data_IF_056796176038
#
_entry.id   IF_056796176038
#
_cell.length_a   1.000
_cell.length_b   1.000
_cell.length_c   1.000
_cell.angle_alpha   90.00
_cell.angle_beta   90.00
_cell.angle_gamma   90.00
#
_symmetry.space_group_name_H-M   'P 1'
#
loop_
_entity.id
_entity.type
_entity.pdbx_description
1 polymer ?
#
# COMPACT_ATOMS: atom_id res chain seq x y z
N UNK A 1 -17.55 31.66 13.06
CA UNK A 1 -17.35 31.02 13.43
C UNK A 1 -17.22 29.82 12.91
N UNK A 2 -15.70 29.60 13.37
CA UNK A 2 -14.96 28.33 12.58
C UNK A 2 -15.19 27.07 13.27
N UNK A 3 -15.99 25.94 12.49
CA UNK A 3 -16.17 25.14 13.11
C UNK A 3 -14.63 24.10 13.72
N UNK A 4 -14.83 24.17 15.07
CA UNK A 4 -13.79 23.41 15.47
C UNK A 4 -14.25 21.48 15.14
N UNK A 5 -13.16 21.62 13.42
CA UNK A 5 -13.50 19.92 13.21
C UNK A 5 -12.80 18.98 14.34
N UNK A 6 -13.59 18.49 14.78
CA UNK A 6 -13.39 17.32 15.63
C UNK A 6 -12.72 16.57 15.12
N UNK A 7 -11.13 17.02 15.26
CA UNK A 7 -9.99 15.96 14.73
C UNK A 7 -9.28 14.77 15.83
N UNK A 8 -10.92 13.89 15.90
CA UNK A 8 -10.52 12.98 17.03
C UNK A 8 -11.47 11.46 16.48
N UNK A 9 -12.03 11.50 15.22
CA UNK A 9 -12.52 10.81 14.62
C UNK A 9 -11.43 9.86 13.88
N UNK A 10 -11.33 9.09 14.18
CA UNK A 10 -10.20 7.54 13.01
C UNK A 10 -11.52 7.11 12.48
N UNK A 11 -12.83 6.88 12.37
CA UNK A 11 -13.45 6.27 11.21
C UNK A 11 -14.83 7.54 10.99
N UNK A 12 -14.99 7.90 9.84
CA UNK A 12 -15.82 8.67 9.21
C UNK A 12 -16.94 8.38 9.07
N UNK A 13 -18.23 8.57 9.38
CA UNK A 13 -20.01 8.73 9.01
C UNK A 13 -19.84 7.44 8.29
N UNK A 14 -19.25 7.06 6.68
CA UNK A 14 -19.36 6.11 5.85
C UNK A 14 -18.77 5.10 5.85
N UNK A 15 -17.77 5.33 6.59
CA UNK A 15 -17.20 3.74 7.76
C UNK A 15 -18.00 3.01 8.57
N UNK A 16 -18.43 4.11 9.27
CA UNK A 16 -19.53 2.82 10.43
C UNK A 16 -20.39 2.75 9.81
N UNK A 17 -21.56 3.23 9.08
CA UNK A 17 -22.14 3.04 8.22
C UNK A 17 -22.09 1.44 7.26
N UNK A 18 -21.28 1.04 7.22
CA UNK A 18 -20.43 0.45 6.23
C UNK A 18 -20.14 -1.15 7.12
N UNK A 19 -20.18 -0.65 8.85
CA UNK A 19 -19.56 -1.89 9.79
C UNK A 19 -18.14 -1.69 9.60
N UNK A 20 -17.09 -0.81 8.95
CA UNK A 20 -16.22 -1.12 9.10
C UNK A 20 -15.07 -0.34 10.16
N UNK A 21 -15.63 0.23 11.19
CA UNK A 21 -15.29 0.36 12.65
C UNK A 21 -14.81 -0.69 13.14
N UNK A 22 -15.47 -1.97 12.67
CA UNK A 22 -14.42 -3.29 13.15
C UNK A 22 -12.99 -3.55 13.08
N UNK A 23 -12.72 -3.07 11.69
CA UNK A 23 -11.10 -3.23 11.32
C UNK A 23 -10.29 -2.11 11.72
N UNK A 24 -9.18 -2.62 11.87
CA UNK A 24 -7.73 -2.00 11.80
C UNK A 24 -7.31 -1.55 10.28
N UNK A 25 -7.48 -0.80 9.88
CA UNK A 25 -6.46 -0.41 7.97
C UNK A 25 -4.92 -0.38 8.47
N UNK A 26 -4.32 -1.11 7.55
CA UNK A 26 -3.43 -1.06 7.11
C UNK A 26 -2.77 -0.53 5.59
N UNK A 27 -1.76 0.14 5.13
CA UNK A 27 -1.24 0.25 3.71
C UNK A 27 -0.48 -0.30 3.32
N UNK A 28 -0.15 -1.41 1.67
CA UNK A 28 0.65 -1.75 1.34
C UNK A 28 1.46 -0.96 0.97
N UNK A 29 1.04 0.77 0.80
CA UNK A 29 1.79 1.25 -0.03
C UNK A 29 2.88 2.33 1.04
N UNK A 30 3.17 3.34 0.40
CA UNK A 30 4.21 4.55 0.89
C UNK A 30 3.38 4.90 2.30
N UNK A 31 4.07 4.93 3.51
CA UNK A 31 3.54 5.65 4.65
C UNK A 31 3.19 7.41 4.08
N UNK A 32 2.46 7.76 4.01
CA UNK A 32 2.20 9.35 4.02
C UNK A 32 2.21 9.90 5.75
N UNK A 33 3.08 10.63 5.89
CA UNK A 33 3.04 11.52 7.27
C UNK A 33 1.85 12.62 7.35
N UNK A 34 1.96 13.06 5.97
CA UNK A 34 0.69 14.21 5.79
C UNK A 34 -0.34 13.40 6.28
N UNK A 35 -0.66 12.24 6.38
CA UNK A 35 -2.14 11.70 6.52
C UNK A 35 -2.75 11.15 7.82
N UNK A 36 -1.26 10.46 8.45
CA UNK A 36 -1.71 9.00 9.27
C UNK A 36 -1.23 9.80 10.97
N UNK A 37 -0.59 10.41 11.29
CA UNK A 37 -0.06 11.39 12.34
C UNK A 37 1.39 10.62 12.63
N UNK A 38 1.69 10.74 14.10
CA UNK A 38 3.15 11.39 14.34
C UNK A 38 3.79 9.30 14.59
N UNK A 39 3.35 8.68 14.27
CA UNK A 39 3.50 7.28 14.51
C UNK A 39 3.54 6.52 13.56
N UNK A 40 4.33 5.73 12.71
CA UNK A 40 3.83 4.74 11.93
C UNK A 40 4.55 3.39 12.41
N UNK A 41 3.60 1.89 12.14
CA UNK A 41 4.23 0.82 12.39
C UNK A 41 4.35 0.47 11.48
N UNK A 42 5.51 -0.69 11.02
CA UNK A 42 5.56 -1.70 10.26
C UNK A 42 5.09 -2.85 10.26
N UNK A 43 4.01 -3.19 10.05
CA UNK A 43 3.07 -4.86 10.54
C UNK A 43 4.05 -5.76 9.40
N UNK A 44 3.93 -7.06 10.32
CA UNK A 44 4.39 -8.35 9.87
C UNK A 44 3.35 -8.40 8.60
N UNK A 45 4.18 -9.00 7.13
CA UNK A 45 3.17 -9.23 6.14
C UNK A 45 2.60 -10.58 6.14
N UNK A 46 2.92 -11.28 7.21
CA UNK A 46 2.58 -12.81 7.43
C UNK A 46 0.56 -12.26 7.58
N UNK A 47 0.42 -11.32 8.11
CA UNK A 47 -1.26 -10.97 8.31
C UNK A 47 -2.05 -11.15 7.71
N UNK A 48 -1.26 -10.98 6.14
CA UNK A 48 -1.76 -10.92 5.01
C UNK A 48 -2.55 -12.52 4.78
N UNK A 49 -1.62 -13.17 5.52
CA UNK A 49 -2.12 -15.54 5.05
C UNK A 49 -3.29 -15.59 6.20
N UNK A 50 -3.89 -14.62 6.94
CA UNK A 50 -4.78 -15.04 8.09
C UNK A 50 -6.08 -15.07 7.79
N UNK A 51 -6.54 -15.81 7.12
CA UNK A 51 -8.01 -16.28 6.69
C UNK A 51 -9.13 -15.01 7.02
N UNK A 52 -8.78 -14.03 7.96
CA UNK A 52 -9.66 -13.25 8.64
C UNK A 52 -9.83 -11.72 7.55
N UNK A 53 -7.95 -11.49 7.34
CA UNK A 53 -8.05 -10.32 6.71
C UNK A 53 -8.28 -10.56 5.01
N UNK A 54 -8.44 -9.31 4.71
CA UNK A 54 -9.11 -9.01 3.39
C UNK A 54 -8.67 -7.65 3.29
N UNK A 55 -7.98 -7.28 2.02
CA UNK A 55 -7.84 -6.47 1.12
C UNK A 55 -9.34 -5.75 -0.04
N UNK A 56 -8.76 -4.55 -0.22
CA UNK A 56 -9.66 -3.43 -1.28
C UNK A 56 -8.67 -3.02 -2.48
N UNK A 57 -8.64 -3.52 -3.51
CA UNK A 57 -7.54 -2.69 -4.55
C UNK A 57 -7.30 -0.87 -3.88
N UNK A 58 -8.14 -0.16 -3.72
CA UNK A 58 -9.09 1.12 -3.40
C UNK A 58 -9.49 1.65 -2.07
N UNK A 59 -8.75 2.55 -1.20
CA UNK A 59 -9.37 3.20 -0.47
C UNK A 59 -10.63 3.60 -0.78
N UNK A 60 -11.63 3.74 0.60
CA UNK A 60 -13.07 3.83 0.00
C UNK A 60 -13.38 5.33 0.14
N UNK A 61 -12.45 5.87 0.43
CA UNK A 61 -12.32 7.68 0.25
C UNK A 61 -12.38 7.87 -0.87
N UNK A 62 -11.56 7.32 -2.13
CA UNK A 62 -10.97 7.48 -3.48
C UNK A 62 -11.89 7.08 -4.61
N UNK A 63 -12.48 5.59 -4.15
CA UNK A 63 -14.38 5.49 -4.33
C UNK A 63 -15.41 6.58 -3.94
N UNK A 64 -15.65 6.92 -3.01
CA UNK A 64 -16.92 7.74 -2.73
C UNK A 64 -16.84 8.94 -2.97
N UNK A 65 -15.36 9.53 -2.81
CA UNK A 65 -14.56 10.47 -3.25
C UNK A 65 -15.10 11.45 -1.18
N UNK A 66 -13.74 12.33 -1.62
CA UNK A 66 -13.40 13.22 -0.02
C UNK A 66 -14.71 13.46 0.73
N UNK A 67 -15.62 14.32 0.10
CA UNK A 67 -17.00 14.94 0.70
C UNK A 67 -17.99 13.79 1.25
N UNK A 68 -18.11 12.61 0.55
CA UNK A 68 -19.16 11.21 0.68
C UNK A 68 -18.72 10.62 1.46
N UNK A 69 -17.33 10.87 2.66
CA UNK A 69 -17.07 9.75 3.48
C UNK A 69 -17.71 10.59 4.59
N UNK A 70 -18.00 12.00 5.01
CA UNK A 70 -18.52 12.22 5.76
C UNK A 70 -20.45 12.41 6.09
N UNK A 71 -20.92 11.10 5.06
CA UNK A 71 -22.15 11.08 4.92
C UNK A 71 -22.35 9.46 5.35
N UNK A 72 -23.19 9.01 5.80
CA UNK A 72 -23.27 7.49 5.87
C UNK A 72 -24.11 7.11 4.31
N UNK A 73 -23.88 5.73 4.13
CA UNK A 73 -23.96 5.15 2.98
C UNK A 73 -25.35 5.73 2.27
N UNK A 74 -26.36 5.50 3.16
CA UNK A 74 -27.89 5.28 2.89
C UNK A 74 -28.36 6.93 2.70
N UNK A 75 -27.37 8.18 2.75
CA UNK A 75 -27.82 9.26 2.14
C UNK A 75 -26.64 10.11 0.84
N UNK A 76 -25.60 8.62 0.56
CA UNK A 76 -25.07 8.75 -0.71
C UNK A 76 -25.71 8.81 -1.98
N UNK A 77 -25.39 9.38 -2.93
CA UNK A 77 -26.05 9.41 -4.02
C UNK A 77 -26.13 7.78 -4.78
N UNK A 78 -27.23 7.62 -5.35
CA UNK A 78 -27.46 6.49 -6.19
C UNK A 78 -26.30 5.54 -7.07
N UNK A 79 -25.29 6.63 -7.42
CA UNK A 79 -24.13 6.12 -8.19
C UNK A 79 -23.28 5.99 -7.19
N UNK A 80 -22.69 6.75 -6.28
CA UNK A 80 -21.79 6.43 -5.68
C UNK A 80 -21.83 5.43 -5.07
N UNK A 81 -23.35 5.28 -4.12
CA UNK A 81 -23.51 3.72 -3.57
C UNK A 81 -23.38 2.32 -4.54
N UNK A 82 -23.93 2.44 -5.88
CA UNK A 82 -23.39 1.53 -6.98
C UNK A 82 -21.60 1.35 -6.93
N UNK A 83 -20.69 2.34 -7.36
CA UNK A 83 -19.74 2.22 -7.37
C UNK A 83 -19.10 1.85 -5.73
N UNK A 84 -19.58 1.95 -4.74
CA UNK A 84 -19.02 1.37 -3.72
C UNK A 84 -19.63 0.17 -3.87
N UNK A 85 -20.55 -1.04 -3.76
CA UNK A 85 -21.11 -1.83 -4.28
C UNK A 85 -20.22 -3.04 -5.05
N UNK A 86 -20.02 -2.33 -6.51
CA UNK A 86 -19.67 -2.78 -7.34
C UNK A 86 -18.02 -2.65 -7.19
N UNK A 87 -16.68 -1.42 -6.96
CA UNK A 87 -15.48 -0.90 -6.89
C UNK A 87 -15.01 -1.33 -5.58
N UNK A 88 -15.57 -1.25 -4.76
CA UNK A 88 -15.06 -1.63 -3.14
C UNK A 88 -15.13 -2.69 -3.10
N UNK A 89 -16.63 -3.19 -3.21
CA UNK A 89 -17.47 -4.88 -2.49
C UNK A 89 -16.47 -5.64 -3.25
N UNK A 90 -17.00 -5.80 -4.72
CA UNK A 90 -17.22 -6.43 -5.93
C UNK A 90 -15.86 -6.57 -5.94
N UNK A 91 -15.13 -6.14 -5.98
CA UNK A 91 -13.52 -6.61 -5.77
C UNK A 91 -12.37 -6.47 -4.59
N UNK A 92 -13.19 -6.98 -3.86
CA UNK A 92 -12.56 -7.49 -2.43
C UNK A 92 -12.10 -8.54 -2.36
N UNK A 93 -10.65 -9.02 -1.77
CA UNK A 93 -10.33 -10.07 -1.99
C UNK A 93 -9.28 -10.64 -0.79
N UNK A 94 -9.17 -11.40 -0.69
CA UNK A 94 -8.58 -12.24 0.51
C UNK A 94 -7.35 -11.58 0.93
N UNK A 95 -6.04 -11.93 1.79
CA UNK A 95 -5.15 -11.31 2.34
C UNK A 95 -4.28 -11.54 1.16
N UNK A 96 -4.69 -13.03 1.30
CA UNK A 96 -3.65 -14.20 0.83
C UNK A 96 -4.20 -14.27 -0.97
N UNK A 97 -5.06 -13.92 -1.52
CA UNK A 97 -4.86 -13.11 -3.23
C UNK A 97 -4.64 -11.93 -3.22
N UNK A 98 -4.93 -11.43 -2.52
CA UNK A 98 -4.21 -9.42 -2.66
C UNK A 98 -2.50 -9.93 -2.77
N UNK A 99 -1.90 -10.50 -2.14
CA UNK A 99 -0.41 -10.90 -1.57
C UNK A 99 -0.30 -11.22 -3.18
N UNK A 100 -0.77 -12.61 -3.56
CA UNK A 100 -0.19 -13.06 -4.62
C UNK A 100 -0.17 -12.04 -5.85
N UNK A 101 -1.39 -11.14 -6.09
CA UNK A 101 -2.03 -10.10 -7.26
C UNK A 101 -0.70 -9.10 -7.16
N UNK A 102 -0.18 -8.67 -6.00
CA UNK A 102 0.74 -8.03 -5.70
C UNK A 102 2.19 -8.37 -6.42
N UNK A 103 2.26 -9.65 -5.80
CA UNK A 103 3.63 -10.54 -6.29
C UNK A 103 3.84 -10.64 -7.75
N UNK A 104 2.49 -10.73 -8.68
CA UNK A 104 2.16 -11.14 -9.86
C UNK A 104 3.11 -9.54 -10.37
N UNK A 105 2.27 -8.19 -10.20
CA UNK A 105 2.90 -7.04 -10.57
C UNK A 105 3.98 -7.12 -10.22
N UNK A 106 5.24 -6.97 -9.39
CA UNK A 106 6.25 -6.97 -9.15
C UNK A 106 6.87 -7.96 -10.11
N UNK A 107 6.79 -9.09 -10.30
CA UNK A 107 7.42 -9.84 -11.13
C UNK A 107 7.22 -9.83 -12.55
N UNK A 108 6.13 -8.96 -12.99
CA UNK A 108 5.65 -8.42 -14.51
C UNK A 108 6.69 -7.32 -14.75
N UNK A 109 6.90 -6.37 -13.33
CA UNK A 109 7.50 -5.16 -13.92
C UNK A 109 9.09 -5.65 -13.82
N UNK A 110 9.68 -6.41 -12.84
CA UNK A 110 10.98 -7.13 -13.07
C UNK A 110 11.46 -7.33 -14.39
N UNK A 111 10.10 -8.55 -15.26
CA UNK A 111 10.26 -9.29 -16.75
C UNK A 111 10.16 -8.35 -17.56
N UNK A 112 9.32 -6.67 -17.84
CA UNK A 112 9.69 -6.03 -18.56
C UNK A 112 10.79 -5.24 -18.53
N UNK A 113 12.27 -5.22 -17.61
CA UNK A 113 13.23 -4.77 -17.17
C UNK A 113 13.58 -3.80 -15.91
N UNK A 114 12.38 -3.90 -15.83
CA UNK A 114 12.11 -3.04 -14.10
C UNK A 114 13.18 -3.29 -13.20
N UNK A 115 14.12 -2.31 -12.95
CA UNK A 115 14.83 -2.64 -11.61
C UNK A 115 14.52 -3.10 -10.45
N UNK A 116 12.91 -2.09 -10.13
CA UNK A 116 12.47 -1.85 -9.09
C UNK A 116 11.20 -2.02 -9.16
N UNK A 117 10.29 -1.88 -8.24
CA UNK A 117 8.59 -2.10 -8.20
C UNK A 117 8.86 -0.85 -7.73
N UNK A 118 8.49 0.54 -8.48
CA UNK A 118 7.71 2.01 -7.80
C UNK A 118 6.69 1.55 -7.07
N UNK A 119 6.97 1.88 -6.03
CA UNK A 119 5.49 2.41 -4.82
C UNK A 119 5.36 3.63 -5.18
N UNK A 120 3.93 3.85 -5.92
CA UNK A 120 3.44 5.11 -6.24
C UNK A 120 2.76 5.48 -4.94
N UNK A 121 2.95 7.21 -4.82
CA UNK A 121 2.33 7.55 -3.57
C UNK A 121 0.90 8.07 -4.42
N UNK A 122 0.17 8.20 -3.45
CA UNK A 122 -1.32 8.99 -3.50
C UNK A 122 -2.49 7.85 -4.28
N UNK A 123 -2.94 6.41 -3.82
CA UNK A 123 -3.89 5.81 -3.23
C UNK A 123 -4.61 5.21 -4.75
N UNK A 124 -3.41 4.92 -5.91
CA UNK A 124 -3.18 4.34 -6.77
C UNK A 124 -2.84 3.05 -6.82
N UNK A 125 -3.45 2.27 -6.69
CA UNK A 125 -3.41 0.41 -6.44
C UNK A 125 -2.42 -0.08 -6.19
N UNK A 126 -2.20 -0.02 -4.56
CA UNK A 126 -1.13 -0.67 -4.02
C UNK A 126 -2.29 -1.73 -2.63
N UNK A 127 -3.56 -0.89 -2.78
CA UNK A 127 -4.99 -1.32 -1.97
C UNK A 127 -4.75 -0.94 -0.52
N UNK A 128 -5.77 -1.49 -0.17
CA UNK A 128 -6.30 -0.91 1.61
C UNK A 128 -6.47 -2.52 2.19
N UNK A 129 -5.64 -2.71 3.37
CA UNK A 129 -5.82 -4.18 3.84
C UNK A 129 -6.70 -3.75 5.27
N UNK A 130 -7.47 -5.20 5.69
CA UNK A 130 -8.38 -4.71 6.47
C UNK A 130 -8.33 -5.89 7.69
N UNK A 131 -7.63 -5.54 8.54
CA UNK A 131 -7.80 -6.37 9.40
C UNK A 131 -8.81 -6.44 10.94
N UNK A 132 -9.66 -7.79 11.27
CA UNK A 132 -10.58 -7.69 11.82
C UNK A 132 -10.16 -7.44 13.55
N UNK A 133 -10.46 -6.43 14.17
CA UNK A 133 -10.76 -6.60 15.90
C UNK A 133 -9.22 -6.02 15.93
N UNK A 134 -8.46 -6.21 16.92
CA UNK A 134 -7.16 -5.52 17.29
C UNK A 134 -5.84 -6.06 16.80
N UNK A 135 -4.77 -5.57 16.44
CA UNK A 135 -3.35 -6.25 16.09
C UNK A 135 -2.88 -6.00 17.44
N UNK A 136 -2.53 -7.73 17.81
CA UNK A 136 -1.26 -8.08 19.03
C UNK A 136 0.10 -7.21 17.91
N UNK A 137 0.70 -7.16 19.29
CA UNK A 137 2.17 -6.69 19.13
C UNK A 137 3.29 -7.37 18.90
N UNK A 138 2.37 -9.00 18.74
CA UNK A 138 3.03 -9.51 17.61
C UNK A 138 3.01 -9.65 16.27
N UNK A 139 2.07 -8.83 15.52
CA UNK A 139 2.54 -8.27 14.41
C UNK A 139 3.07 -6.91 14.04
N UNK A 140 3.74 -6.45 15.44
CA UNK A 140 4.58 -5.21 14.69
C UNK A 140 5.95 -5.16 14.91
N UNK A 141 6.44 -5.26 13.69
CA UNK A 141 7.67 -5.32 13.81
C UNK A 141 8.65 -3.97 13.48
N UNK A 142 8.34 -3.28 13.97
CA UNK A 142 9.26 -2.27 13.60
C UNK A 142 7.69 -0.90 13.90
N UNK A 143 8.43 0.23 14.76
CA UNK A 143 7.93 1.62 14.67
C UNK A 143 9.19 2.85 14.41
N UNK A 144 8.40 3.53 13.26
CA UNK A 144 9.12 4.45 12.54
C UNK A 144 8.58 6.20 13.15
N UNK A 145 8.19 6.32 14.32
CA UNK A 145 7.92 7.23 14.70
C UNK A 145 9.03 8.52 14.39
N UNK A 146 8.57 9.67 13.88
CA UNK A 146 8.99 10.53 13.59
C UNK A 146 9.09 10.80 11.79
N UNK A 147 9.21 11.95 11.64
CA UNK A 147 9.45 11.84 9.41
C UNK A 147 10.89 11.46 9.51
N UNK A 148 11.61 11.92 10.13
CA UNK A 148 13.25 11.65 10.52
C UNK A 148 13.56 9.94 10.06
N UNK A 149 12.83 9.32 11.24
CA UNK A 149 13.03 7.60 10.93
C UNK A 149 12.55 7.42 9.67
N UNK A 150 11.27 7.72 9.04
CA UNK A 150 10.32 7.37 8.02
C UNK A 150 11.79 7.64 7.05
N UNK A 151 12.09 9.21 6.60
CA UNK A 151 13.29 9.20 5.60
C UNK A 151 14.48 8.90 5.68
N UNK A 152 14.97 8.16 6.84
CA UNK A 152 16.64 7.99 7.11
C UNK A 152 16.70 6.18 7.16
N UNK A 153 15.92 5.89 7.86
CA UNK A 153 15.57 4.35 7.93
C UNK A 153 15.06 3.25 6.86
N UNK A 154 13.05 3.59 7.13
CA UNK A 154 12.50 3.03 6.42
C UNK A 154 12.50 3.15 4.77
N UNK A 155 12.80 4.30 4.75
CA UNK A 155 12.78 4.66 3.12
C UNK A 155 14.28 4.01 2.52
N UNK A 156 15.12 4.23 2.78
CA UNK A 156 16.24 3.52 2.18
C UNK A 156 16.05 2.12 2.12
N UNK A 157 15.58 1.36 3.44
CA UNK A 157 15.47 0.26 3.42
C UNK A 157 14.48 -0.17 2.44
N UNK A 158 13.70 0.35 1.62
CA UNK A 158 12.70 0.07 0.91
C UNK A 158 13.49 -0.65 -0.48
N UNK A 159 14.52 0.51 -0.72
CA UNK A 159 15.41 0.31 -1.78
C UNK A 159 16.09 -0.65 -1.82
N UNK A 160 16.69 -1.15 -0.51
CA UNK A 160 17.46 -2.42 -0.45
C UNK A 160 17.16 -3.93 -0.66
N UNK A 161 15.44 -3.60 -0.80
CA UNK A 161 14.09 -4.79 -1.28
C UNK A 161 14.01 -4.70 -2.45
N UNK A 162 14.29 -3.62 -3.54
CA UNK A 162 14.16 -3.72 -4.79
C UNK A 162 12.90 -3.08 -4.83
N UNK A 163 12.97 -2.19 -4.37
CA UNK A 163 11.23 -1.14 -4.24
C UNK A 163 11.88 0.71 -4.26
N UNK A 164 11.25 1.54 -5.17
CA UNK A 164 11.85 2.79 -5.41
C UNK A 164 10.15 3.40 -4.99
N UNK A 165 10.54 4.67 -4.64
CA UNK A 165 8.61 5.67 -4.55
C UNK A 165 9.34 6.93 -5.23
N UNK A 166 8.39 7.81 -5.45
CA UNK A 166 7.99 8.75 -6.36
C UNK A 166 8.64 10.00 -4.80
N UNK A 167 10.21 10.63 -5.34
CA UNK A 167 10.25 11.63 -5.04
C UNK A 167 11.67 11.61 -4.06
N UNK A 168 12.06 10.16 -4.22
CA UNK A 168 13.90 9.51 -3.64
C UNK A 168 14.85 10.53 -3.93
N UNK A 169 15.30 11.44 -3.48
CA UNK A 169 16.75 11.90 -3.50
C UNK A 169 17.77 11.41 -4.09
N UNK A 170 17.63 10.14 -3.54
CA UNK A 170 18.92 8.70 -3.97
C UNK A 170 18.54 8.24 -5.08
N UNK A 171 17.13 8.04 -5.19
CA UNK A 171 16.73 7.12 -6.44
C UNK A 171 17.08 8.89 -7.99
N UNK A 172 16.73 9.54 -7.78
CA UNK A 172 17.27 10.98 -8.66
C UNK A 172 18.09 11.08 -8.53
N UNK A 173 19.70 10.31 -7.98
CA UNK A 173 20.85 10.91 -8.01
C UNK A 173 21.79 9.80 -8.71
N UNK A 174 21.08 8.38 -7.96
CA UNK A 174 21.59 7.21 -8.86
C UNK A 174 21.19 7.39 -10.47
N UNK A 175 20.09 7.80 -10.62
CA UNK A 175 19.50 8.17 -12.33
C UNK A 175 20.26 9.02 -12.99
N UNK A 176 20.75 10.35 -12.19
CA UNK A 176 21.56 11.19 -13.29
C UNK A 176 22.90 10.69 -13.39
N UNK A 177 23.30 10.06 -11.92
CA UNK A 177 24.91 9.35 -12.39
C UNK A 177 24.76 8.66 -13.39
N UNK A 178 23.75 7.85 -13.61
CA UNK A 178 23.89 6.74 -14.53
C UNK A 178 23.56 7.56 -15.88
N UNK A 179 23.03 8.76 -16.24
CA UNK A 179 23.60 9.31 -17.07
C UNK A 179 21.79 9.29 -17.83
N UNK A 180 20.43 8.93 -16.63
CA UNK A 180 19.43 8.94 -17.67
C UNK A 180 18.88 9.98 -17.03
N UNK A 181 17.79 10.48 -18.51
CA UNK A 181 16.92 11.83 -18.22
C UNK A 181 15.46 11.20 -18.24
N UNK A 182 15.02 9.80 -18.12
CA UNK A 182 14.11 9.42 -18.02
C UNK A 182 14.00 7.70 -17.09
N UNK A 183 13.33 7.33 -16.96
CA UNK A 183 12.89 6.08 -16.36
C UNK A 183 13.24 5.32 -17.37
N UNK A 184 14.87 4.39 -18.04
CA UNK A 184 15.12 3.65 -18.27
C UNK A 184 15.92 2.73 -17.24
N UNK A 185 15.90 1.47 -16.90
CA UNK A 185 15.33 0.89 -16.03
C UNK A 185 17.20 0.16 -16.06
N UNK A 186 17.90 0.05 -14.68
CA UNK A 186 18.97 -0.78 -14.15
C UNK A 186 18.97 -1.96 -14.64
N UNK A 187 19.48 -2.59 -15.46
CA UNK A 187 19.50 -4.18 -16.40
C UNK A 187 20.02 -4.73 -14.64
N UNK A 188 19.11 -6.26 -14.75
CA UNK A 188 19.97 -6.98 -13.77
C UNK A 188 20.42 -7.28 -12.89
N UNK A 189 21.56 -8.00 -14.23
CA UNK A 189 22.95 -7.41 -13.79
C UNK A 189 23.75 -6.03 -12.77
N UNK A 190 23.22 -5.27 -13.06
CA UNK A 190 22.96 -4.08 -12.52
C UNK A 190 23.02 -4.03 -11.04
N UNK A 191 21.78 -4.89 -10.70
CA UNK A 191 21.13 -5.36 -9.64
C UNK A 191 22.13 -6.69 -8.90
N UNK A 192 22.73 -7.03 -9.76
CA UNK A 192 23.35 -8.48 -8.98
C UNK A 192 22.05 -9.72 -8.63
N UNK A 193 21.31 -9.96 -9.63
CA UNK A 193 20.30 -10.60 -9.20
C UNK A 193 20.61 -11.93 -10.52
N UNK A 194 20.63 -12.85 -9.54
CA UNK A 194 20.93 -13.85 -10.31
C UNK A 194 19.71 -14.78 -10.88
N UNK A 195 19.55 -14.32 -11.89
CA UNK A 195 18.57 -14.84 -12.96
C UNK A 195 18.05 -16.28 -12.80
N UNK A 196 19.78 -17.18 -12.69
CA UNK A 196 19.70 -18.68 -12.91
C UNK A 196 18.76 -19.20 -11.75
N UNK A 197 19.56 -18.86 -10.23
CA UNK A 197 18.38 -18.77 -8.87
C UNK A 197 17.02 -18.62 -9.00
N UNK A 198 16.60 -17.17 -9.40
CA UNK A 198 15.44 -16.79 -9.22
C UNK A 198 14.71 -17.26 -10.60
N UNK A 199 15.09 -17.58 -11.90
CA UNK A 199 13.92 -18.56 -12.54
C UNK A 199 13.84 -20.18 -11.85
N UNK A 200 14.90 -20.67 -10.88
CA UNK A 200 15.29 -22.23 -10.35
C UNK A 200 14.43 -21.96 -9.47
N UNK A 201 14.23 -21.02 -8.49
CA UNK A 201 13.00 -20.91 -7.51
C UNK A 201 11.68 -20.77 -7.63
N UNK A 202 11.88 -20.13 -8.66
CA UNK A 202 9.94 -20.23 -9.70
C UNK A 202 9.82 -21.29 -10.22
N UNK A 203 10.47 -22.04 -10.63
CA UNK A 203 10.41 -23.11 -11.36
C UNK A 203 9.70 -24.13 -10.35
N UNK A 204 10.40 -24.41 -9.28
CA UNK A 204 10.13 -25.32 -8.02
C UNK A 204 8.88 -24.57 -7.53
N UNK A 205 8.61 -23.45 -7.40
CA UNK A 205 6.54 -23.23 -7.03
C UNK A 205 6.13 -23.97 -7.53
N UNK A 206 6.17 -23.52 -8.78
CA UNK A 206 5.40 -24.01 -10.16
C UNK A 206 4.75 -24.86 -10.54
N UNK A 207 5.81 -26.04 -10.03
CA UNK A 207 5.08 -27.63 -10.31
C UNK A 207 5.69 -27.81 -11.57
#
# INVERSE_FOLDING_TARGET
MMNEGNSNRNSYALDISLGLQQYVFFNWGMPDWSQYGPHMYAVDPRVLLLPQTVATPWDISAIAGLTDIELPYSQLSRKAQQRIQHDYYGMMLTGADWFEFIARRVIDSVHAGNPVYELRNGGVGMGEIKFPGIVGSEWIKNDYSGREQLEKVYYPSLYALGFAYEGSEQARREMVELGRTRMTDPTPEELGIDYVQAASIWNSIRG
#
